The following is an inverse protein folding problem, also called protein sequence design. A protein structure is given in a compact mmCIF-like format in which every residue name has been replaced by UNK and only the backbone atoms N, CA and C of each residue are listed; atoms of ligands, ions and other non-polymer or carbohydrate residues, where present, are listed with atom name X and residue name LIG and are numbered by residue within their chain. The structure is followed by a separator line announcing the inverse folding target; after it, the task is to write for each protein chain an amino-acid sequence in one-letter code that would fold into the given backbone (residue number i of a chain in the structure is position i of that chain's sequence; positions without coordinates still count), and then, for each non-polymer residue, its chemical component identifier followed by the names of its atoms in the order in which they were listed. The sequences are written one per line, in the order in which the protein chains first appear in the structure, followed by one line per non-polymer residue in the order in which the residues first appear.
data_IF_196370418663
#
_entry.id   IF_196370418663
#
_cell.length_a   1.000
_cell.length_b   1.000
_cell.length_c   1.000
_cell.angle_alpha   90.00
_cell.angle_beta   90.00
_cell.angle_gamma   90.00
#
_symmetry.space_group_name_H-M   'P 1'
#
loop_
_entity.id
_entity.type
_entity.pdbx_description
1 polymer ?
#
# COMPACT_ATOMS: atom_id res chain seq x y z
N UNK A 1 -37.69 -7.24 -43.87
CA UNK A 1 -38.18 -6.03 -42.56
C UNK A 1 -36.94 -6.64 -41.71
N UNK A 2 -35.53 -6.55 -41.56
CA UNK A 2 -35.17 -6.80 -40.53
C UNK A 2 -34.98 -5.94 -39.38
N UNK A 3 -34.90 -6.28 -38.02
CA UNK A 3 -35.14 -4.84 -37.24
C UNK A 3 -34.06 -4.42 -36.99
N UNK A 4 -32.89 -3.35 -36.95
CA UNK A 4 -31.42 -3.11 -36.54
C UNK A 4 -31.87 -2.78 -35.33
N UNK A 5 -31.41 -3.20 -34.20
CA UNK A 5 -31.29 -2.95 -32.57
C UNK A 5 -29.77 -2.27 -32.74
N UNK A 6 -29.34 -1.17 -32.66
CA UNK A 6 -28.28 -0.27 -32.74
C UNK A 6 -27.95 -0.21 -30.88
N UNK A 7 -26.89 -0.81 -30.74
CA UNK A 7 -26.29 -1.34 -29.09
C UNK A 7 -25.69 -0.01 -29.20
N UNK A 8 -26.01 0.92 -28.49
CA UNK A 8 -25.16 2.42 -27.96
C UNK A 8 -23.93 2.39 -27.42
N UNK A 9 -23.11 2.55 -27.18
CA UNK A 9 -22.22 2.76 -27.11
C UNK A 9 -22.10 2.97 -25.48
N UNK A 10 -21.90 2.20 -24.51
CA UNK A 10 -21.57 2.84 -23.06
C UNK A 10 -20.14 3.25 -23.24
N UNK A 11 -20.14 4.14 -22.24
CA UNK A 11 -19.39 5.11 -21.60
C UNK A 11 -18.34 4.32 -20.80
N UNK A 12 -17.16 4.23 -21.83
CA UNK A 12 -15.86 3.35 -21.31
C UNK A 12 -15.18 4.67 -20.28
N UNK A 13 -15.72 4.78 -19.27
CA UNK A 13 -14.80 5.60 -18.19
C UNK A 13 -13.29 4.58 -17.96
N UNK A 14 -12.49 6.13 -18.00
CA UNK A 14 -10.91 5.47 -17.47
C UNK A 14 -10.11 4.71 -17.83
N UNK A 15 -9.72 4.49 -18.49
CA UNK A 15 -8.33 3.38 -18.72
C UNK A 15 -7.94 2.91 -17.51
N UNK A 16 -8.40 1.76 -17.04
CA UNK A 16 -7.64 1.07 -15.41
C UNK A 16 -6.27 0.76 -15.93
N UNK A 17 -5.57 1.81 -15.11
CA UNK A 17 -3.91 1.35 -15.46
C UNK A 17 -3.64 0.04 -14.73
N UNK A 18 -3.52 -0.87 -15.34
CA UNK A 18 -2.81 -2.32 -14.89
C UNK A 18 -2.14 -1.95 -13.79
N UNK A 19 -2.87 -1.89 -12.48
CA UNK A 19 -1.69 -1.91 -11.30
C UNK A 19 -1.20 -3.74 -11.08
N UNK A 20 0.22 -3.36 -10.77
CA UNK A 20 0.91 -4.07 -10.49
C UNK A 20 0.72 -4.88 -8.88
N UNK A 21 0.47 -6.23 -9.60
CA UNK A 21 0.16 -7.23 -8.43
C UNK A 21 0.88 -7.09 -7.05
N UNK A 22 1.87 -6.91 -6.96
CA UNK A 22 3.19 -6.56 -6.25
C UNK A 22 4.74 -6.29 -6.74
N UNK A 23 5.11 -6.05 -5.95
CA UNK A 23 7.02 -5.71 -6.26
C UNK A 23 7.37 -5.49 -5.49
N UNK A 24 8.34 -6.68 -5.22
CA UNK A 24 9.92 -7.48 -4.46
C UNK A 24 10.89 -7.72 -5.21
N UNK A 25 11.80 -7.62 -4.26
CA UNK A 25 13.28 -8.05 -4.68
C UNK A 25 13.29 -9.61 -5.49
N UNK A 26 12.71 -10.50 -4.64
CA UNK A 26 12.84 -11.99 -5.20
C UNK A 26 11.96 -12.78 -4.47
N UNK A 27 11.24 -13.14 -5.22
CA UNK A 27 9.91 -13.94 -4.97
C UNK A 27 10.51 -15.47 -4.41
N UNK A 28 12.21 -15.96 -5.12
CA UNK A 28 12.20 -17.34 -4.92
C UNK A 28 12.56 -17.58 -2.81
N UNK A 29 12.60 -16.44 -2.71
CA UNK A 29 13.13 -15.83 -0.68
C UNK A 29 11.69 -16.87 -0.17
N UNK A 30 10.65 -16.97 -0.91
CA UNK A 30 9.09 -17.35 -0.39
C UNK A 30 9.60 -18.39 0.59
N UNK A 31 10.09 -19.15 0.86
CA UNK A 31 10.02 -20.43 1.94
C UNK A 31 11.17 -20.08 3.02
N UNK A 32 11.99 -19.37 2.87
CA UNK A 32 13.16 -18.94 3.85
C UNK A 32 11.92 -18.08 4.88
N UNK A 33 11.45 -16.83 3.62
CA UNK A 33 10.24 -16.03 4.96
C UNK A 33 9.37 -16.86 5.25
N UNK A 34 8.68 -18.37 4.75
CA UNK A 34 7.72 -18.73 4.72
C UNK A 34 8.09 -19.32 6.84
N UNK A 35 9.38 -19.73 6.62
CA UNK A 35 10.09 -20.23 7.68
C UNK A 35 9.81 -19.69 9.20
N UNK A 36 10.96 -18.20 9.28
CA UNK A 36 10.93 -17.19 9.49
C UNK A 36 9.75 -16.71 10.30
N UNK A 37 8.50 -16.67 9.59
CA UNK A 37 7.26 -16.12 9.66
C UNK A 37 6.21 -17.12 10.76
N UNK A 38 6.55 -18.05 10.31
CA UNK A 38 6.23 -19.60 11.79
C UNK A 38 6.79 -19.50 12.85
N UNK A 39 8.27 -19.59 12.75
CA UNK A 39 8.56 -18.89 14.16
C UNK A 39 8.64 -17.91 14.71
N UNK A 40 8.15 -16.66 13.75
CA UNK A 40 7.47 -15.26 14.77
C UNK A 40 6.01 -15.11 15.05
N UNK A 41 5.36 -16.30 14.81
CA UNK A 41 3.90 -16.81 15.37
C UNK A 41 3.77 -17.05 16.49
N UNK A 42 5.37 -17.91 17.03
CA UNK A 42 5.22 -18.42 18.26
C UNK A 42 6.02 -17.01 19.30
N UNK A 43 6.56 -16.57 19.04
CA UNK A 43 6.74 -14.89 19.41
C UNK A 43 5.94 -13.63 19.56
N UNK A 44 5.04 -13.97 18.86
CA UNK A 44 3.99 -13.22 18.73
C UNK A 44 2.62 -13.60 19.08
N UNK A 45 2.35 -14.09 20.61
CA UNK A 45 0.79 -14.57 20.80
C UNK A 45 -0.36 -13.81 20.70
N UNK A 46 0.56 -12.53 21.25
CA UNK A 46 -0.69 -11.10 21.10
C UNK A 46 -1.62 -11.49 19.75
N UNK A 47 -1.23 -11.48 18.64
CA UNK A 47 -1.73 -11.55 17.13
C UNK A 47 -2.17 -12.60 17.25
N UNK A 48 -1.71 -13.99 17.55
CA UNK A 48 -2.01 -15.38 17.41
C UNK A 48 -3.22 -15.23 18.02
N UNK A 49 -3.64 -14.58 19.43
CA UNK A 49 -4.88 -14.53 20.07
C UNK A 49 -5.76 -13.50 19.30
N UNK A 50 -5.49 -12.56 18.80
CA UNK A 50 -6.73 -12.17 18.15
C UNK A 50 -6.63 -12.30 16.88
N UNK A 51 -6.10 -13.33 16.18
CA UNK A 51 -6.66 -14.14 14.81
C UNK A 51 -7.58 -15.28 15.32
N UNK A 52 -6.99 -16.04 16.57
CA UNK A 52 -8.23 -17.00 17.30
C UNK A 52 -9.83 -16.24 17.63
N UNK A 53 -9.40 -15.31 18.21
CA UNK A 53 -10.70 -14.33 19.22
C UNK A 53 -11.52 -13.42 17.62
N UNK A 54 -11.29 -13.17 16.78
CA UNK A 54 -11.71 -12.37 15.91
C UNK A 54 -11.87 -12.95 14.45
N UNK A 55 -10.93 -13.99 14.25
CA UNK A 55 -11.27 -14.87 13.12
C UNK A 55 -12.22 -14.68 12.16
N UNK A 56 -13.14 -16.10 13.20
CA UNK A 56 -14.46 -16.45 12.77
C UNK A 56 -15.15 -15.40 12.78
N UNK A 57 -15.28 -14.07 13.44
CA UNK A 57 -16.18 -12.54 13.38
C UNK A 57 -15.95 -11.92 11.99
N UNK A 58 -14.80 -12.21 11.24
CA UNK A 58 -14.48 -11.43 9.86
C UNK A 58 -14.25 -9.86 9.80
N UNK A 59 -14.07 -9.17 11.13
CA UNK A 59 -14.61 -7.84 11.42
C UNK A 59 -13.73 -6.64 10.65
N UNK A 60 -12.73 -7.24 9.87
CA UNK A 60 -12.15 -6.52 8.50
C UNK A 60 -12.57 -6.85 7.37
N UNK A 61 -14.04 -7.64 7.37
CA UNK A 61 -14.29 -8.27 5.97
C UNK A 61 -15.04 -7.19 5.10
N UNK A 62 -14.32 -6.99 4.21
CA UNK A 62 -15.18 -5.70 3.30
C UNK A 62 -13.98 -4.58 3.18
N UNK A 63 -13.13 -4.49 3.97
CA UNK A 63 -12.40 -3.28 3.98
C UNK A 63 -10.69 -3.46 3.14
N UNK A 64 -10.83 -2.00 2.55
CA UNK A 64 -8.98 -2.37 2.08
C UNK A 64 -8.24 -1.71 2.92
N UNK A 65 -7.35 -2.20 3.26
CA UNK A 65 -6.17 -1.79 4.14
C UNK A 65 -4.80 -1.34 3.83
N UNK A 66 -4.44 -0.11 3.81
CA UNK A 66 -2.99 -0.07 3.17
C UNK A 66 -2.22 0.26 4.56
N UNK A 67 -0.81 -0.35 4.23
CA UNK A 67 -0.14 -0.04 5.23
C UNK A 67 1.25 0.16 4.48
N UNK A 68 2.00 1.37 5.74
CA UNK A 68 3.39 2.07 5.50
C UNK A 68 3.77 1.63 6.61
N UNK A 69 4.77 0.54 6.49
CA UNK A 69 5.06 0.16 7.43
C UNK A 69 6.16 -0.71 7.23
N UNK A 70 7.72 -0.62 8.53
CA UNK A 70 8.41 -1.31 7.42
C UNK A 70 8.54 -3.03 7.64
N UNK A 71 8.91 -3.39 5.92
CA UNK A 71 8.49 -5.28 5.79
C UNK A 71 9.15 -5.89 6.13
N UNK A 72 9.07 -6.45 7.21
CA UNK A 72 9.53 -7.16 8.36
C UNK A 72 8.72 -8.49 8.30
N UNK A 73 9.60 -10.11 9.26
CA UNK A 73 8.79 -10.76 9.87
C UNK A 73 7.83 -10.88 10.33
N UNK A 74 7.79 -9.51 11.17
CA UNK A 74 7.31 -9.35 12.29
C UNK A 74 6.16 -8.41 11.84
N UNK A 75 5.60 -7.68 10.94
CA UNK A 75 4.98 -7.01 9.83
C UNK A 75 4.65 -8.00 9.13
N UNK A 76 4.90 -8.64 8.43
CA UNK A 76 4.31 -10.00 7.46
C UNK A 76 3.04 -10.79 8.98
N UNK A 77 4.20 -11.46 10.10
CA UNK A 77 2.25 -11.84 11.09
C UNK A 77 1.59 -10.53 11.13
N UNK A 78 1.61 -9.17 11.61
CA UNK A 78 0.67 -8.57 10.90
C UNK A 78 -0.02 -8.43 10.02
N UNK A 79 0.29 -8.54 9.08
CA UNK A 79 -0.33 -8.28 8.04
C UNK A 79 -1.37 -9.58 7.50
N UNK A 80 -0.75 -10.61 7.63
CA UNK A 80 -1.66 -11.79 7.77
C UNK A 80 -2.46 -12.45 8.66
N UNK A 81 -1.80 -11.52 10.11
CA UNK A 81 -3.71 -11.41 10.83
C UNK A 81 -4.12 -10.19 10.43
N UNK A 82 -4.54 -9.14 9.78
CA UNK A 82 -5.56 -8.11 9.42
C UNK A 82 -6.14 -9.25 8.10
N UNK A 83 -5.22 -9.80 7.37
CA UNK A 83 -6.46 -11.01 6.28
C UNK A 83 -7.00 -12.04 6.81
N UNK A 84 -6.59 -12.75 8.07
CA UNK A 84 -7.36 -14.03 8.40
C UNK A 84 -8.22 -12.83 9.55
N UNK A 85 -8.32 -11.92 9.30
CA UNK A 85 -9.66 -10.91 9.80
C UNK A 85 -10.41 -10.75 8.85
N UNK A 86 -10.04 -10.76 8.07
CA UNK A 86 -11.12 -10.51 6.60
C UNK A 86 -10.60 -9.11 5.60
N UNK A 87 -9.72 -8.70 5.90
CA UNK A 87 -8.77 -7.27 4.80
C UNK A 87 -8.42 -8.01 3.83
N UNK A 88 -8.39 -6.88 3.32
CA UNK A 88 -7.95 -7.16 1.71
C UNK A 88 -6.94 -5.95 1.94
N UNK A 89 -6.10 -6.17 1.74
CA UNK A 89 -4.19 -5.39 2.04
C UNK A 89 -3.32 -5.43 1.27
N UNK A 90 -2.70 -3.83 0.87
CA UNK A 90 -1.61 -3.41 -0.12
C UNK A 90 -0.72 -2.91 1.02
N UNK A 91 0.77 -2.88 0.86
CA UNK A 91 1.83 -2.86 1.87
C UNK A 91 2.82 -2.34 1.04
N UNK A 92 3.33 -1.25 1.91
CA UNK A 92 4.66 -0.88 1.70
C UNK A 92 5.75 -0.52 3.12
N UNK A 93 7.29 -0.71 2.78
CA UNK A 93 7.70 -0.31 4.10
C UNK A 93 7.56 1.18 3.96
N UNK A 94 8.04 1.52 5.29
CA UNK A 94 8.05 3.04 5.85
C UNK A 94 9.78 3.37 5.76
N UNK A 95 10.80 2.67 5.04
CA UNK A 95 12.05 3.55 5.35
C UNK A 95 12.92 1.93 4.50
N UNK A 96 13.45 2.77 3.41
CA UNK A 96 14.50 2.28 2.29
C UNK A 96 15.40 1.59 2.59
N UNK A 97 15.90 0.57 3.89
CA UNK A 97 16.27 0.26 4.46
C UNK A 97 15.93 -1.11 5.37
N UNK A 98 14.88 -1.02 5.91
CA UNK A 98 14.08 -1.80 6.88
C UNK A 98 13.37 -3.06 5.66
N UNK A 99 13.11 -3.03 5.06
CA UNK A 99 12.85 -4.10 4.13
C UNK A 99 13.58 -5.77 4.73
N UNK A 100 13.13 -6.83 4.80
CA UNK A 100 13.72 -7.75 4.78
C UNK A 100 12.87 -8.78 3.69
N UNK A 101 13.65 -8.64 2.56
CA UNK A 101 13.30 -9.15 1.32
C UNK A 101 12.60 -10.60 0.99
N UNK A 102 12.60 -11.77 1.84
CA UNK A 102 12.59 -13.41 2.31
C UNK A 102 10.91 -12.97 3.37
N UNK A 103 11.01 -11.88 4.13
CA UNK A 103 9.17 -11.28 4.56
C UNK A 103 8.51 -10.88 3.20
N UNK A 104 8.84 -10.11 2.43
CA UNK A 104 8.34 -9.43 1.85
C UNK A 104 7.76 -10.62 0.36
N UNK A 105 8.47 -11.54 0.24
CA UNK A 105 8.16 -12.26 -0.57
C UNK A 105 7.70 -13.69 0.11
N UNK A 106 7.99 -13.64 1.12
CA UNK A 106 6.94 -14.57 1.45
C UNK A 106 5.05 -14.05 1.67
N UNK A 107 5.30 -12.56 2.35
CA UNK A 107 3.96 -12.49 2.22
C UNK A 107 3.23 -11.98 0.69
N UNK A 108 3.72 -11.87 -0.27
CA UNK A 108 3.87 -11.90 -1.16
C UNK A 108 3.02 -12.91 -1.83
N UNK A 109 3.79 -14.00 -1.82
CA UNK A 109 3.46 -15.48 -2.03
C UNK A 109 2.34 -15.78 -1.32
N UNK A 110 2.09 -15.74 0.11
CA UNK A 110 1.55 -16.21 0.40
C UNK A 110 1.03 -17.47 1.53
N UNK A 111 0.34 -17.82 2.40
CA UNK A 111 0.53 -19.18 2.84
C UNK A 111 -0.33 -20.39 2.08
N UNK A 112 -0.72 -19.90 0.92
CA UNK A 112 -1.57 -20.95 -0.19
C UNK A 112 -0.99 -20.76 -1.80
N UNK A 113 -0.19 -19.54 -1.47
CA UNK A 113 0.27 -19.74 -2.91
C UNK A 113 1.82 -20.36 -3.22
N UNK A 114 1.89 -20.01 -4.73
CA UNK A 114 3.49 -20.68 -4.84
C UNK A 114 4.21 -18.83 -5.46
N UNK A 115 5.52 -19.57 -5.61
CA UNK A 115 6.21 -18.61 -6.90
C UNK A 115 5.39 -18.27 -8.15
N UNK A 116 5.00 -19.35 -8.75
CA UNK A 116 4.54 -18.82 -10.24
C UNK A 116 2.61 -18.84 -9.87
N UNK A 117 2.83 -19.13 -8.59
CA UNK A 117 0.44 -18.59 -8.43
C UNK A 117 0.58 -18.07 -7.10
N UNK A 118 0.99 -16.63 -6.95
CA UNK A 118 1.06 -15.83 -5.40
C UNK A 118 -0.32 -15.46 -5.43
N UNK A 119 -0.63 -16.05 -3.98
CA UNK A 119 -2.12 -15.84 -3.17
C UNK A 119 -1.69 -14.98 -2.12
N UNK A 120 -0.91 -13.84 -1.64
CA UNK A 120 -0.43 -13.39 -0.72
C UNK A 120 -1.47 -11.51 -0.68
N UNK A 121 -1.17 -10.53 -0.06
CA UNK A 121 -0.70 -9.21 -0.16
C UNK A 121 -0.53 -8.60 -1.04
N UNK A 122 -0.78 -7.52 -2.19
CA UNK A 122 0.24 -7.05 -2.62
C UNK A 122 1.20 -6.08 -1.87
N UNK A 123 2.35 -6.22 -1.82
CA UNK A 123 3.83 -5.82 -1.42
C UNK A 123 4.68 -4.96 -2.23
N UNK A 124 4.78 -3.91 -1.77
CA UNK A 124 5.74 -2.78 -2.98
C UNK A 124 6.59 -2.77 -1.75
N UNK A 125 7.71 -3.23 -1.52
CA UNK A 125 8.92 -3.00 -0.79
C UNK A 125 10.01 -4.02 -1.22
N UNK A 126 11.18 -3.55 -1.01
CA UNK A 126 12.33 -4.17 -1.27
C UNK A 126 13.89 -3.34 -0.49
N UNK A 127 14.74 -4.24 0.00
CA UNK A 127 15.99 -3.52 0.48
C UNK A 127 16.64 -2.75 -0.25
N UNK A 128 17.17 -1.21 -0.05
CA UNK A 128 17.61 -0.72 -0.77
C UNK A 128 17.46 -0.26 -1.38
N UNK A 129 15.82 0.34 -1.63
CA UNK A 129 14.80 1.49 -2.61
C UNK A 129 15.58 2.46 -2.73
N UNK A 130 16.03 3.14 -3.79
CA UNK A 130 16.12 4.73 -3.88
C UNK A 130 14.71 5.42 -3.43
N UNK A 131 14.94 6.74 -3.26
CA UNK A 131 13.87 7.59 -2.98
C UNK A 131 12.82 7.54 -3.87
N UNK A 132 13.04 7.82 -4.67
CA UNK A 132 11.76 8.01 -6.05
C UNK A 132 11.24 6.59 -6.07
N UNK A 133 11.96 5.28 -6.02
CA UNK A 133 11.17 3.74 -5.42
C UNK A 133 10.12 3.78 -4.67
N UNK A 134 11.09 4.10 -2.87
CA UNK A 134 9.91 4.10 -2.60
C UNK A 134 8.68 5.33 -2.16
N UNK A 135 8.62 6.06 -2.86
CA UNK A 135 7.47 7.30 -3.36
C UNK A 135 6.57 6.80 -4.24
N UNK A 136 6.90 5.92 -5.32
CA UNK A 136 6.59 5.17 -6.52
C UNK A 136 5.82 3.50 -5.81
N UNK A 137 6.50 3.11 -4.50
CA UNK A 137 5.84 2.20 -3.68
C UNK A 137 4.34 2.43 -3.23
N UNK A 138 4.88 3.80 -2.67
CA UNK A 138 3.53 4.76 -1.85
C UNK A 138 2.75 4.62 -2.52
N UNK A 139 3.00 5.03 -4.03
CA UNK A 139 1.66 5.06 -4.77
C UNK A 139 0.86 4.18 -5.24
N UNK A 140 1.77 3.14 -5.46
CA UNK A 140 1.27 1.65 -5.87
C UNK A 140 0.01 1.46 -4.80
N UNK A 141 0.81 1.33 -3.31
CA UNK A 141 -0.07 0.51 -2.03
C UNK A 141 -1.46 1.78 -1.96
N UNK A 142 -1.63 3.03 -2.11
CA UNK A 142 -2.50 3.81 -2.08
C UNK A 142 -3.86 3.67 -2.89
N UNK A 143 -3.94 2.65 -3.96
CA UNK A 143 -5.14 2.48 -4.89
C UNK A 143 -5.21 1.19 -5.25
N UNK A 144 -6.53 0.19 -5.42
CA UNK A 144 -6.46 -1.19 -5.78
C UNK A 144 -7.09 -1.44 -6.80
N UNK A 145 -6.79 -2.11 -8.09
CA UNK A 145 -7.21 -2.07 -9.37
C UNK A 145 -8.35 -1.74 -9.55
N UNK A 146 -9.72 -1.70 -8.97
CA UNK A 146 -10.49 -1.00 -9.43
C UNK A 146 -10.51 0.60 -8.79
N UNK A 147 -9.32 1.22 -8.78
CA UNK A 147 -9.38 2.26 -8.85
C UNK A 147 -10.16 3.20 -7.44
N UNK A 148 -10.23 2.11 -6.62
CA UNK A 148 -10.64 2.51 -5.12
C UNK A 148 -9.48 2.78 -4.57
N UNK A 149 -9.84 3.72 -3.60
CA UNK A 149 -8.41 3.92 -2.27
C UNK A 149 -9.13 3.42 -1.04
N UNK A 150 -7.56 3.10 0.13
CA UNK A 150 -8.05 2.37 1.12
C UNK A 150 -9.36 3.03 1.92
N UNK A 151 -9.65 1.95 3.13
CA UNK A 151 -11.04 2.34 3.61
C UNK A 151 -10.52 2.44 5.26
N UNK A 152 -8.99 1.91 5.46
CA UNK A 152 -8.43 1.80 6.55
C UNK A 152 -6.91 2.22 6.09
N UNK A 153 -5.76 3.24 6.91
CA UNK A 153 -4.64 3.14 6.88
C UNK A 153 -3.93 2.95 8.55
N UNK A 154 -2.66 2.19 8.34
CA UNK A 154 -1.98 1.43 8.88
C UNK A 154 -0.45 2.34 9.26
N UNK A 155 -0.02 3.50 9.39
CA UNK A 155 1.11 4.22 9.39
C UNK A 155 2.49 4.32 10.26
N UNK A 156 3.42 4.13 9.62
CA UNK A 156 4.71 4.49 10.49
C UNK A 156 5.54 6.02 10.29
N UNK A 157 5.78 7.17 10.58
CA UNK A 157 6.06 7.32 10.34
C UNK A 157 5.13 8.83 9.22
N UNK A 158 4.14 8.51 8.83
CA UNK A 158 3.40 9.42 8.43
C UNK A 158 3.06 10.11 7.05
N UNK A 159 4.21 9.01 6.04
CA UNK A 159 4.56 9.61 5.14
C UNK A 159 2.90 9.36 3.93
N UNK A 160 2.40 8.03 3.89
CA UNK A 160 1.24 7.45 3.06
C UNK A 160 0.24 9.07 3.54
N UNK A 161 0.26 9.22 5.11
CA UNK A 161 -0.81 10.25 5.39
C UNK A 161 -0.39 11.75 4.58
N UNK A 162 0.93 12.13 4.78
CA UNK A 162 1.57 13.40 4.05
C UNK A 162 1.32 13.69 2.63
N UNK A 163 1.26 12.22 2.00
CA UNK A 163 1.23 12.46 0.33
C UNK A 163 -0.45 12.27 0.17
N UNK A 164 -1.21 11.88 0.76
CA UNK A 164 -2.91 12.17 0.48
C UNK A 164 -3.10 13.48 0.68
N UNK A 165 -2.72 14.49 1.84
CA UNK A 165 -2.75 15.35 2.29
C UNK A 165 -2.48 16.01 1.24
N UNK A 166 -1.44 15.95 0.58
CA UNK A 166 -0.55 17.45 -0.04
C UNK A 166 -0.83 16.52 -0.96
N UNK A 167 -1.60 15.93 -2.20
CA UNK A 167 -2.05 15.60 -3.11
C UNK A 167 -3.92 16.31 -3.01
N UNK A 168 -4.35 16.21 -2.17
CA UNK A 168 -5.66 17.00 -2.05
C UNK A 168 -5.68 18.57 -2.01
N UNK A 169 -4.50 18.76 -1.54
CA UNK A 169 -4.17 20.03 -1.36
C UNK A 169 -3.74 20.80 -2.37
N UNK A 170 -2.89 20.19 -3.44
CA UNK A 170 -2.47 20.58 -4.42
C UNK A 170 -3.65 20.26 -5.72
N UNK A 171 -4.23 19.34 -5.61
CA UNK A 171 -5.70 19.39 -6.34
C UNK A 171 -6.88 20.53 -6.27
N UNK A 172 -6.97 20.76 -5.16
CA UNK A 172 -7.50 22.03 -4.70
C UNK A 172 -7.00 23.24 -5.13
N UNK A 173 -5.66 23.46 -5.51
CA UNK A 173 -4.84 24.92 -5.60
C UNK A 173 -4.89 24.67 -7.17
N UNK A 174 -5.27 23.82 -7.86
CA UNK A 174 -4.19 23.15 -9.25
C UNK A 174 -3.15 23.33 -9.59
N UNK A 175 -2.25 24.05 -8.43
CA UNK A 175 -0.96 23.97 -8.66
C UNK A 175 -0.34 23.42 -7.44
N UNK A 176 1.20 22.44 -8.18
CA UNK A 176 2.02 22.27 -7.45
C UNK A 176 3.36 22.83 -7.17
N UNK A 177 3.81 23.72 -6.32
CA UNK A 177 4.92 24.30 -5.99
C UNK A 177 6.46 23.93 -6.78
N UNK A 178 7.64 24.64 -6.96
CA UNK A 178 8.42 24.05 -7.58
C UNK A 178 9.42 23.65 -6.34
N UNK A 179 10.37 23.11 -6.44
CA UNK A 179 11.40 22.45 -5.72
C UNK A 179 12.44 23.61 -5.65
N UNK A 180 12.81 23.65 -4.40
CA UNK A 180 14.04 24.78 -3.88
C UNK A 180 15.34 24.22 -3.39
N UNK A 181 16.09 23.19 -3.94
CA UNK A 181 17.50 22.33 -3.67
C UNK A 181 18.10 23.44 -2.24
N UNK A 182 18.47 24.26 -2.38
CA UNK A 182 18.98 25.59 -1.43
C UNK A 182 18.52 25.55 -0.15
N UNK A 183 17.01 25.47 -0.03
CA UNK A 183 16.06 25.39 1.36
C UNK A 183 15.36 24.26 1.51
N UNK A 184 15.33 23.17 0.81
CA UNK A 184 14.70 21.91 0.63
C UNK A 184 15.09 21.02 0.96
N UNK A 185 14.98 19.76 1.57
CA UNK A 185 15.28 18.51 1.62
C UNK A 185 15.36 17.64 -0.21
N UNK A 186 16.47 16.79 -0.23
CA UNK A 186 16.31 16.34 -1.90
C UNK A 186 14.54 15.25 -1.85
N UNK A 187 14.34 14.77 -0.52
CA UNK A 187 13.24 13.92 -0.38
C UNK A 187 11.63 15.22 -0.83
N UNK A 188 11.87 15.65 -1.01
CA UNK A 188 10.86 16.72 -0.85
C UNK A 188 10.51 16.96 -2.55
N UNK A 189 11.81 17.01 -3.14
CA UNK A 189 11.32 17.21 -4.77
C UNK A 189 10.87 16.37 -5.25
N UNK A 190 11.58 14.80 -4.70
CA UNK A 190 10.79 13.50 -5.04
C UNK A 190 9.16 13.38 -4.79
N UNK A 191 8.65 13.94 -3.75
CA UNK A 191 7.49 14.15 -3.68
C UNK A 191 6.63 14.85 -4.39
N UNK A 192 7.49 16.02 -4.83
CA UNK A 192 6.74 17.08 -5.82
C UNK A 192 6.19 16.40 -6.62
N UNK A 193 8.16 15.66 -7.29
CA UNK A 193 7.72 14.68 -8.54
C UNK A 193 6.82 13.72 -9.07
N UNK A 194 6.26 13.16 -7.69
CA UNK A 194 5.60 12.26 -7.98
C UNK A 194 4.21 12.80 -7.58
N UNK A 195 3.73 13.69 -6.80
CA UNK A 195 2.41 14.21 -6.94
C UNK A 195 2.37 15.12 -8.34
N UNK A 196 3.17 15.33 -9.05
CA UNK A 196 2.97 16.03 -10.03
C UNK A 196 3.02 15.09 -11.65
N UNK A 197 3.27 13.73 -11.46
CA UNK A 197 3.21 12.84 -12.03
C UNK A 197 1.65 12.45 -12.19
N UNK A 198 1.36 12.24 -10.77
CA UNK A 198 0.24 11.61 -10.03
C UNK A 198 -1.01 12.80 -10.31
N UNK A 199 -1.06 13.55 -10.49
CA UNK A 199 -2.29 14.57 -10.77
C UNK A 199 -2.39 15.16 -11.94
N UNK A 200 -1.25 14.89 -12.74
CA UNK A 200 -1.01 15.35 -14.28
C UNK A 200 -1.67 14.02 -15.03
N UNK A 201 -1.73 12.63 -14.52
CA UNK A 201 -2.31 11.69 -15.17
C UNK A 201 -3.77 11.87 -14.68
N UNK A 202 -4.42 11.83 -13.19
CA UNK A 202 -5.78 12.44 -13.21
C UNK A 202 -5.78 13.14 -11.59
N UNK A 203 -6.45 14.64 -12.16
CA UNK A 203 -6.46 15.73 -11.48
C UNK A 203 -7.51 15.50 -10.40
N UNK A 204 -7.83 13.99 -10.21
CA UNK A 204 -9.04 14.03 -8.94
C UNK A 204 -9.14 12.98 -8.23
N UNK A 205 -7.93 12.20 -8.39
CA UNK A 205 -7.26 11.29 -7.96
C UNK A 205 -7.37 11.29 -6.22
N UNK A 206 -6.65 12.16 -5.95
CA UNK A 206 -6.37 11.96 -4.12
C UNK A 206 -7.81 12.53 -3.25
N UNK A 207 -8.70 13.23 -4.20
CA UNK A 207 -10.27 13.61 -3.96
C UNK A 207 -11.02 12.01 -3.32
N UNK A 208 -10.83 10.84 -4.79
CA UNK A 208 -11.20 9.74 -4.24
C UNK A 208 -11.07 8.88 -3.98
N UNK A 209 -9.35 9.14 -3.93
CA UNK A 209 -8.86 8.15 -2.82
C UNK A 209 -9.16 8.59 -1.08
N UNK A 210 -9.09 9.77 -0.91
CA UNK A 210 -9.74 10.12 0.34
C UNK A 210 -11.18 10.35 1.18
N UNK A 211 -11.70 9.99 -0.29
CA UNK A 211 -13.53 10.18 0.08
C UNK A 211 -14.05 8.73 1.16
N UNK A 212 -13.28 7.86 1.03
CA UNK A 212 -13.44 6.33 2.24
C UNK A 212 -13.06 6.24 2.84
N UNK A 213 -12.05 6.85 3.17
CA UNK A 213 -10.67 6.62 4.44
C UNK A 213 -11.50 6.78 5.76
N UNK A 214 -11.60 6.09 6.79
CA UNK A 214 -12.33 6.38 7.62
C UNK A 214 -11.57 6.35 8.83
N UNK A 215 -10.17 6.14 8.67
CA UNK A 215 -9.06 6.52 9.56
C UNK A 215 -8.13 5.73 9.49
N UNK A 216 -6.72 6.35 10.36
CA UNK A 216 -5.20 6.36 10.26
C UNK A 216 -5.06 5.52 11.60
N UNK A 217 -4.63 4.71 12.12
CA UNK A 217 -3.60 4.26 13.14
C UNK A 217 -2.12 4.60 12.80
N UNK A 218 -1.71 5.11 13.48
CA UNK A 218 -0.25 5.55 13.85
C UNK A 218 0.29 5.22 14.90
N UNK A 219 1.71 4.12 14.32
CA UNK A 219 2.20 3.75 15.02
C UNK A 219 3.47 4.15 16.32
N UNK A 220 4.07 5.24 15.67
CA UNK A 220 5.36 6.13 16.48
C UNK A 220 4.93 7.84 16.42
N UNK A 221 4.66 8.18 17.64
CA UNK A 221 4.57 9.61 17.75
C UNK A 221 5.52 10.39 17.23
N UNK A 222 4.87 11.31 16.13
CA UNK A 222 6.30 12.10 15.78
C UNK A 222 6.74 13.15 16.67
N UNK A 223 8.17 12.39 16.36
CA UNK A 223 9.12 13.45 17.45
C UNK A 223 9.06 14.49 16.77
N UNK A 224 8.42 15.78 17.46
CA UNK A 224 8.45 17.08 17.50
C UNK A 224 10.11 17.43 17.62
N UNK A 225 11.06 17.42 16.29
CA UNK A 225 12.17 17.94 16.22
C UNK A 225 12.13 19.68 17.13
N UNK A 226 12.61 19.51 17.90
CA UNK A 226 12.67 21.07 18.84
C UNK A 226 14.09 21.77 17.36
#
# INVERSE_FOLDING_TARGET
MSNSTVLSPESTTASARERLPFKVADLSLAEWGRKEIRLAEHEMPGLMAARAEYGPQQPLKGFKVMGSLHMTVQTAVLIETLMDLGADVRWVSCNIFSTQDHAAAAVAVGRGGTVDDPRGAAVFAWKGETLEEYWWCTEQALEWPDGSGPDLIVDDGGDATLLLHKGVEYEDSGSIPGFDADSEPEEWGIILDTLRASISADSRRYHRLVENIRGVSRMIPHSSGS
#
